data_IF_918253044745
#
_entry.id   IF_918253044745
#
_cell.length_a   1.000
_cell.length_b   1.000
_cell.length_c   1.000
_cell.angle_alpha   90.00
_cell.angle_beta   90.00
_cell.angle_gamma   90.00
#
_symmetry.space_group_name_H-M   'P 1'
#
loop_
_entity.id
_entity.type
_entity.pdbx_description
1 polymer ?
#
# COMPACT_ATOMS: atom_id res chain seq x y z
N UNK A 1 -7.74 12.06 10.28
CA UNK A 1 -6.92 10.98 10.76
C UNK A 1 -5.83 10.93 11.33
N UNK A 2 -5.39 9.56 12.45
CA UNK A 2 -4.47 9.31 12.98
C UNK A 2 -3.52 8.50 12.33
N UNK A 3 -2.02 8.90 12.10
CA UNK A 3 -1.14 7.60 11.66
C UNK A 3 0.50 7.76 12.35
N UNK A 4 0.94 6.76 12.84
CA UNK A 4 1.90 6.63 13.01
C UNK A 4 2.55 5.86 12.05
N UNK A 5 3.94 6.67 11.93
CA UNK A 5 4.90 6.40 10.86
C UNK A 5 6.64 6.21 11.90
N UNK A 6 7.28 5.45 11.32
CA UNK A 6 8.56 5.08 11.64
C UNK A 6 9.49 4.97 11.12
N UNK A 7 10.67 5.03 10.73
CA UNK A 7 12.24 4.91 9.57
C UNK A 7 13.11 3.85 11.23
N UNK A 8 13.80 3.05 9.99
CA UNK A 8 15.03 2.18 10.89
C UNK A 8 15.88 2.13 10.10
N UNK A 9 16.77 2.29 10.23
CA UNK A 9 18.36 2.30 9.70
C UNK A 9 18.73 1.04 9.58
N UNK A 10 19.77 0.94 8.55
CA UNK A 10 19.94 -0.32 8.19
C UNK A 10 18.87 -1.94 8.30
N UNK A 11 17.94 -1.28 7.33
CA UNK A 11 16.64 -2.13 7.46
C UNK A 11 16.14 -2.38 6.08
N UNK A 12 15.31 -3.14 6.20
CA UNK A 12 14.55 -3.27 4.26
C UNK A 12 13.03 -3.49 5.24
N UNK A 13 12.37 -3.28 3.65
CA UNK A 13 11.09 -3.61 4.06
C UNK A 13 10.23 -5.02 4.75
N UNK A 14 11.37 -6.30 4.75
CA UNK A 14 10.94 -7.38 4.85
C UNK A 14 10.99 -7.19 6.86
N UNK A 15 12.27 -6.83 7.16
CA UNK A 15 12.32 -6.52 8.82
C UNK A 15 10.89 -5.70 9.00
N UNK A 16 10.23 -4.29 8.31
CA UNK A 16 9.22 -3.97 9.24
C UNK A 16 7.78 -4.74 9.21
N UNK A 17 8.03 -5.48 7.97
CA UNK A 17 6.58 -6.87 7.90
C UNK A 17 7.61 -7.42 9.14
N UNK A 18 8.46 -8.08 9.66
CA UNK A 18 8.46 -8.60 10.77
C UNK A 18 8.08 -8.05 12.37
N UNK A 19 8.00 -6.72 12.24
CA UNK A 19 8.20 -5.53 13.20
C UNK A 19 6.40 -5.58 13.54
N UNK A 20 6.28 -5.37 12.13
CA UNK A 20 4.85 -5.41 11.90
C UNK A 20 3.89 -6.39 12.62
N UNK A 21 3.80 -7.29 11.86
CA UNK A 21 3.65 -8.71 12.91
C UNK A 21 3.96 -8.71 14.56
N UNK A 22 4.93 -9.03 14.57
CA UNK A 22 5.43 -8.74 16.15
C UNK A 22 4.26 -7.67 17.08
N UNK A 23 4.08 -6.79 16.60
CA UNK A 23 3.76 -5.56 17.27
C UNK A 23 2.24 -5.61 16.96
N UNK A 24 1.67 -6.19 15.82
CA UNK A 24 0.00 -6.50 16.23
C UNK A 24 -0.46 -7.89 16.60
N UNK A 25 0.51 -8.56 16.53
CA UNK A 25 0.34 -9.74 17.56
C UNK A 25 -0.10 -9.20 19.16
N UNK A 26 1.33 -9.04 19.50
CA UNK A 26 1.28 -8.14 20.86
C UNK A 26 0.04 -7.05 20.93
N UNK A 27 -0.21 -6.31 20.50
CA UNK A 27 -1.01 -5.40 20.73
C UNK A 27 -2.44 -6.15 21.40
N UNK A 28 -3.24 -7.08 20.17
CA UNK A 28 -3.94 -7.92 19.53
C UNK A 28 -4.03 -8.73 21.14
N UNK A 29 -3.36 -9.52 21.34
CA UNK A 29 -3.52 -10.02 22.99
C UNK A 29 -3.36 -9.73 23.98
N UNK A 30 -2.76 -8.40 23.89
CA UNK A 30 -2.78 -7.58 25.43
C UNK A 30 -3.95 -6.80 25.62
N UNK A 31 -5.04 -6.78 24.64
CA UNK A 31 -6.31 -6.02 24.43
C UNK A 31 -7.47 -6.66 24.53
N UNK A 32 -7.67 -7.71 23.55
CA UNK A 32 -8.32 -9.18 23.63
C UNK A 32 -8.11 -9.80 24.79
N UNK A 33 -6.86 -10.34 25.25
CA UNK A 33 -6.61 -12.03 25.63
C UNK A 33 -6.16 -12.62 24.73
N UNK A 34 -6.39 -12.75 23.58
CA UNK A 34 -6.29 -13.74 22.38
C UNK A 34 -5.49 -12.91 21.18
N UNK A 35 -5.00 -13.57 20.35
CA UNK A 35 -4.22 -13.52 18.92
C UNK A 35 -5.22 -13.10 17.96
N UNK A 36 -6.55 -13.27 18.51
CA UNK A 36 -7.70 -13.47 17.49
C UNK A 36 -9.03 -12.45 18.04
N UNK A 37 -9.55 -11.64 16.87
CA UNK A 37 -10.83 -10.61 17.14
C UNK A 37 -11.96 -11.17 16.41
N UNK A 38 -12.92 -11.09 16.77
CA UNK A 38 -14.36 -10.87 15.75
C UNK A 38 -14.44 -9.20 15.39
N UNK A 39 -14.11 -9.04 14.05
CA UNK A 39 -14.52 -7.78 13.39
C UNK A 39 -15.36 -8.22 12.00
N UNK A 40 -16.93 -7.38 12.02
CA UNK A 40 -18.04 -7.43 11.39
C UNK A 40 -18.35 -8.80 10.98
N UNK A 41 -18.56 -9.78 11.72
CA UNK A 41 -18.50 -11.11 11.67
C UNK A 41 -17.70 -11.96 11.33
N UNK A 42 -16.47 -11.88 11.16
CA UNK A 42 -15.57 -12.37 10.45
C UNK A 42 -14.44 -12.74 11.77
N UNK A 43 -13.98 -13.69 11.78
CA UNK A 43 -12.75 -14.22 12.70
C UNK A 43 -11.18 -13.54 12.41
N UNK A 44 -10.30 -12.74 12.63
CA UNK A 44 -9.41 -12.68 12.16
C UNK A 44 -8.09 -13.04 12.95
N UNK A 45 -6.77 -13.39 12.36
CA UNK A 45 -5.90 -14.07 13.02
C UNK A 45 -4.99 -13.25 13.00
N UNK A 46 -4.48 -12.83 14.36
CA UNK A 46 -2.85 -12.04 13.99
C UNK A 46 -1.55 -12.53 14.38
N UNK A 47 -2.13 -14.46 14.70
CA UNK A 47 -0.62 -15.14 14.77
C UNK A 47 0.23 -14.86 13.86
N UNK A 48 1.55 -14.41 14.27
CA UNK A 48 2.60 -14.60 12.94
C UNK A 48 2.77 -15.71 11.96
N UNK A 49 2.98 -15.20 10.71
CA UNK A 49 3.09 -16.25 9.90
C UNK A 49 2.15 -15.79 8.91
N UNK A 50 2.36 -14.17 8.24
CA UNK A 50 0.81 -13.74 7.55
C UNK A 50 1.01 -13.83 5.95
N UNK A 51 0.42 -14.24 5.87
CA UNK A 51 0.48 -13.88 4.08
C UNK A 51 1.79 -13.09 3.77
N UNK A 52 2.22 -13.28 2.73
CA UNK A 52 3.38 -12.68 1.47
C UNK A 52 3.32 -12.75 0.13
N UNK A 53 1.97 -11.94 -0.27
CA UNK A 53 1.50 -12.38 -2.03
C UNK A 53 2.14 -11.14 -2.74
N UNK A 54 2.86 -11.34 -3.94
CA UNK A 54 2.93 -10.33 -5.01
C UNK A 54 2.03 -9.79 -5.33
N UNK A 55 1.71 -8.64 -5.62
CA UNK A 55 0.71 -8.37 -6.68
C UNK A 55 0.23 -9.20 -7.48
N UNK A 56 1.09 -8.90 -8.47
CA UNK A 56 0.93 -9.95 -9.97
C UNK A 56 0.39 -11.16 -9.61
N UNK A 57 0.56 -11.81 -8.74
CA UNK A 57 0.13 -13.00 -7.86
C UNK A 57 -1.37 -12.85 -7.44
N UNK A 58 -0.96 -12.43 -7.04
CA UNK A 58 -2.35 -11.91 -5.69
C UNK A 58 -3.86 -11.81 -7.35
N UNK A 59 -3.26 -10.74 -8.28
CA UNK A 59 -3.92 -10.28 -9.34
C UNK A 59 -4.46 -11.53 -10.06
N UNK A 60 -3.66 -12.72 -10.53
CA UNK A 60 -3.61 -13.73 -10.95
C UNK A 60 -4.94 -14.92 -10.09
N UNK A 61 -4.44 -15.05 -8.68
CA UNK A 61 -4.58 -15.84 -7.84
C UNK A 61 -6.34 -15.43 -7.36
N UNK A 62 -6.24 -14.50 -7.04
CA UNK A 62 -7.41 -13.60 -6.11
C UNK A 62 -8.43 -13.30 -7.01
N UNK A 63 -8.00 -12.00 -8.26
CA UNK A 63 -8.05 -11.27 -8.97
C UNK A 63 -8.93 -12.06 -10.45
N UNK A 64 -8.52 -12.94 -10.73
CA UNK A 64 -8.93 -13.98 -11.72
C UNK A 64 -8.47 -13.13 -13.31
N UNK A 65 -7.25 -12.46 -13.20
CA UNK A 65 -6.84 -11.93 -14.38
C UNK A 65 -5.83 -12.94 -14.92
N UNK A 66 -5.60 -13.44 -16.36
CA UNK A 66 -4.78 -14.40 -16.67
C UNK A 66 -3.28 -14.08 -16.79
N UNK A 67 -2.11 -15.15 -16.57
CA UNK A 67 -0.57 -14.53 -17.01
C UNK A 67 -0.35 -13.83 -17.99
N UNK A 68 -1.21 -14.41 -19.11
CA UNK A 68 -0.80 -13.82 -20.85
C UNK A 68 -1.34 -12.23 -20.23
N UNK A 69 -2.73 -11.83 -19.70
CA UNK A 69 -3.10 -10.38 -19.98
C UNK A 69 -2.10 -9.83 -18.84
N UNK A 70 -1.33 -10.15 -17.92
CA UNK A 70 -0.98 -9.25 -17.07
C UNK A 70 0.01 -8.24 -18.13
N UNK A 71 1.00 -8.81 -18.66
CA UNK A 71 1.92 -8.21 -19.79
C UNK A 71 1.13 -7.32 -20.32
N UNK A 72 -0.12 -7.36 -20.65
CA UNK A 72 -0.74 -6.94 -22.35
C UNK A 72 -1.57 -6.04 -21.52
N UNK A 73 -1.30 -4.14 -21.57
CA UNK A 73 -2.10 -3.70 -21.38
C UNK A 73 -2.95 -3.15 -22.23
N UNK A 74 -3.51 -3.74 -23.16
CA UNK A 74 -4.67 -3.76 -24.48
C UNK A 74 -5.63 -5.11 -23.46
N UNK A 75 -5.04 -6.18 -23.35
CA UNK A 75 -5.80 -6.99 -22.78
C UNK A 75 -6.36 -6.13 -21.35
N UNK A 76 -6.00 -5.84 -20.48
CA UNK A 76 -5.71 -5.37 -19.24
C UNK A 76 -6.97 -4.25 -19.32
N UNK A 77 -7.06 -3.51 -20.40
CA UNK A 77 -7.76 -2.64 -20.94
C UNK A 77 -9.84 -3.37 -21.09
N UNK A 78 -9.53 -4.25 -22.15
CA UNK A 78 -10.52 -5.10 -22.63
C UNK A 78 -11.21 -5.70 -21.38
N UNK A 79 -10.65 -5.94 -20.67
CA UNK A 79 -10.30 -6.87 -19.26
C UNK A 79 -11.56 -5.75 -18.44
N UNK A 80 -10.87 -4.70 -17.81
CA UNK A 80 -11.64 -3.85 -17.34
C UNK A 80 -12.73 -3.42 -17.50
N UNK A 81 -12.66 -3.12 -18.86
CA UNK A 81 -14.12 -2.75 -19.65
C UNK A 81 -15.05 -3.75 -19.64
N UNK A 82 -14.91 -5.09 -20.12
CA UNK A 82 -16.11 -6.20 -19.45
C UNK A 82 -16.72 -6.39 -18.62
N UNK A 83 -15.77 -5.98 -17.56
CA UNK A 83 -15.90 -6.06 -16.16
C UNK A 83 -16.81 -4.70 -15.17
N UNK A 84 -16.88 -3.63 -15.95
CA UNK A 84 -17.62 -2.22 -15.90
C UNK A 84 -16.74 -1.45 -14.57
N UNK A 85 -14.99 -1.85 -15.04
CA UNK A 85 -14.56 -1.19 -14.15
C UNK A 85 -13.59 0.15 -15.00
N UNK A 86 -13.44 1.13 -14.09
CA UNK A 86 -13.13 2.13 -14.55
C UNK A 86 -11.72 2.81 -14.70
N UNK A 87 -11.41 2.73 -16.06
CA UNK A 87 -10.05 2.67 -16.19
C UNK A 87 -10.21 3.73 -17.47
N UNK A 88 -8.89 4.08 -17.74
CA UNK A 88 -8.66 5.45 -19.12
C UNK A 88 -7.51 5.30 -19.17
N UNK A 89 -7.89 5.32 -20.94
CA UNK A 89 -6.89 5.39 -21.55
C UNK A 89 -5.17 6.00 -21.33
N UNK A 90 -5.49 7.04 -20.49
CA UNK A 90 -4.28 7.79 -20.08
C UNK A 90 -3.62 7.12 -18.93
N UNK A 91 -4.13 5.65 -18.01
CA UNK A 91 -3.92 5.60 -17.17
C UNK A 91 -2.88 4.70 -17.32
N UNK A 92 -1.24 4.25 -17.48
CA UNK A 92 -0.26 3.86 -17.75
C UNK A 92 -0.08 2.51 -16.98
N UNK A 93 0.43 1.48 -17.48
CA UNK A 93 0.48 0.19 -16.66
C UNK A 93 0.22 -0.29 -15.36
N UNK A 94 1.34 0.09 -14.78
CA UNK A 94 1.55 0.14 -13.40
C UNK A 94 -0.28 0.31 -12.40
N UNK A 95 -0.79 1.74 -13.27
CA UNK A 95 -1.62 2.34 -12.47
C UNK A 95 -3.05 1.48 -13.15
N UNK A 96 -2.99 0.83 -14.05
CA UNK A 96 -3.86 -0.08 -14.35
C UNK A 96 -4.24 -1.63 -13.31
N UNK A 97 -2.85 -1.90 -13.07
CA UNK A 97 -2.83 -2.92 -12.19
C UNK A 97 -3.14 -3.07 -11.36
N UNK A 98 -2.82 -1.34 -10.52
CA UNK A 98 -3.15 -0.70 -9.19
C UNK A 98 -4.96 -0.85 -8.96
N UNK A 99 -5.94 -0.42 -9.80
CA UNK A 99 -6.71 -0.30 -10.18
C UNK A 99 -7.57 -1.34 -10.17
N UNK A 100 -7.31 -2.27 -10.88
CA UNK A 100 -7.71 -3.41 -10.35
C UNK A 100 -7.38 -4.14 -9.46
N UNK A 101 -6.64 -4.37 -9.32
CA UNK A 101 -6.10 -4.78 -7.76
C UNK A 101 -7.15 -4.34 -6.30
N UNK A 102 -7.26 -2.96 -6.41
CA UNK A 102 -8.45 -2.17 -5.43
C UNK A 102 -9.90 -3.00 -5.91
N UNK A 103 -9.76 -3.22 -6.70
CA UNK A 103 -11.52 -3.64 -7.09
C UNK A 103 -11.43 -5.07 -7.04
N UNK A 104 -10.40 -5.59 -7.34
CA UNK A 104 -10.82 -6.99 -7.64
C UNK A 104 -10.20 -8.50 -6.51
N UNK A 105 -9.06 -7.96 -5.91
CA UNK A 105 -8.39 -8.27 -4.99
C UNK A 105 -8.52 -7.53 -3.35
N UNK A 106 -8.14 -6.39 -3.31
CA UNK A 106 -8.12 -5.81 -1.91
C UNK A 106 -9.81 -6.25 -1.12
N UNK A 107 -10.67 -5.95 -1.44
CA UNK A 107 -11.83 -6.45 -0.61
C UNK A 107 -11.94 -8.15 -0.21
N UNK A 108 -11.11 -8.98 -1.03
CA UNK A 108 -10.96 -10.57 -0.80
C UNK A 108 -9.89 -10.79 0.64
N UNK A 109 -9.06 -9.67 0.75
CA UNK A 109 -8.11 -9.62 2.06
C UNK A 109 -8.53 -9.99 3.33
N UNK A 110 -8.99 -10.95 3.95
CA UNK A 110 -9.85 -10.84 5.05
C UNK A 110 -8.73 -11.06 6.25
N UNK A 111 -8.10 -12.21 6.20
CA UNK A 111 -6.80 -12.17 6.96
C UNK A 111 -5.70 -11.16 6.82
N UNK A 112 -5.35 -10.90 7.76
CA UNK A 112 -3.67 -9.95 7.38
C UNK A 112 -2.73 -10.33 6.09
N UNK A 113 -2.89 -9.86 5.55
CA UNK A 113 -1.70 -10.37 4.31
C UNK A 113 -1.26 -8.78 3.86
N UNK A 114 0.27 -9.39 3.53
CA UNK A 114 1.14 -8.39 2.86
C UNK A 114 1.32 -8.23 1.01
N UNK A 115 0.85 -7.37 1.03
CA UNK A 115 1.20 -8.02 -0.79
C UNK A 115 2.13 -6.46 -1.48
N UNK A 116 2.81 -7.02 -1.99
CA UNK A 116 4.51 -6.85 -2.26
C UNK A 116 4.40 -6.83 -3.83
N UNK A 117 5.69 -6.29 -3.99
CA UNK A 117 6.17 -6.17 -5.52
C UNK A 117 5.33 -5.48 -6.22
N UNK A 118 5.19 -3.89 -5.92
CA UNK A 118 4.30 -2.61 -6.34
C UNK A 118 5.23 -1.98 -7.68
N UNK A 119 4.40 -2.24 -8.59
CA UNK A 119 4.98 -1.41 -9.78
C UNK A 119 6.03 0.10 -9.52
N UNK A 120 7.08 0.33 -10.15
CA UNK A 120 8.06 1.41 -10.02
C UNK A 120 6.98 2.90 -10.10
N UNK A 121 5.95 2.83 -11.01
CA UNK A 121 5.59 3.70 -11.40
C UNK A 121 4.55 4.46 -10.42
N UNK A 122 4.07 3.33 -9.46
CA UNK A 122 3.26 4.01 -8.59
C UNK A 122 4.16 4.06 -7.37
N UNK A 123 5.05 3.83 -7.31
CA UNK A 123 5.46 3.96 -5.95
C UNK A 123 6.95 4.69 -6.19
N UNK A 124 6.59 6.12 -6.06
CA UNK A 124 7.96 7.19 -6.44
C UNK A 124 8.85 7.72 -5.48
N UNK A 125 8.82 7.01 -3.72
CA UNK A 125 9.60 6.85 -3.01
C UNK A 125 10.10 5.68 -2.55
N UNK A 126 9.87 4.78 -2.98
CA UNK A 126 10.23 3.22 -2.95
C UNK A 126 11.30 2.42 -3.61
N UNK A 127 12.22 2.11 -3.19
CA UNK A 127 13.61 1.88 -3.85
C UNK A 127 12.89 0.45 -4.49
N UNK A 128 13.87 0.71 -5.57
CA UNK A 128 13.72 -0.75 -6.74
C UNK A 128 14.52 -1.78 -6.26
N UNK A 129 13.16 -3.02 -6.73
CA UNK A 129 14.00 -4.27 -6.33
C UNK A 129 15.11 -4.52 -7.00
N UNK A 130 16.18 -5.07 -6.45
CA UNK A 130 17.54 -6.12 -7.48
C UNK A 130 16.87 -6.74 -8.16
N UNK A 131 15.99 -8.00 -7.80
CA UNK A 131 15.88 -8.73 -8.44
C UNK A 131 15.13 -8.63 -9.57
N UNK A 132 13.92 -7.13 -9.91
CA UNK A 132 12.90 -6.96 -11.19
C UNK A 132 13.24 -5.39 -10.95
N UNK A 133 13.64 -4.37 -11.62
CA UNK A 133 13.76 -3.00 -11.14
C UNK A 133 12.47 -2.67 -11.85
N UNK A 134 11.90 -3.09 -12.47
CA UNK A 134 10.21 -2.69 -12.42
C UNK A 134 9.03 -2.50 -11.47
N UNK A 135 9.83 -3.13 -10.72
CA UNK A 135 8.96 -3.36 -9.10
C UNK A 135 10.01 -2.36 -7.87
N UNK A 136 9.14 -2.72 -7.01
CA UNK A 136 9.56 -1.86 -5.93
C UNK A 136 10.06 -2.53 -4.56
N UNK A 137 10.54 -2.41 -3.69
CA UNK A 137 11.05 -3.04 -2.34
C UNK A 137 9.95 -2.48 -1.46
N UNK A 138 8.54 -2.63 -1.20
CA UNK A 138 7.37 -2.05 -0.89
C UNK A 138 6.30 -3.11 -0.75
N UNK A 139 5.89 -2.91 0.30
CA UNK A 139 4.43 -3.76 0.60
C UNK A 139 3.33 -2.70 1.51
N UNK A 140 2.00 -3.18 1.19
CA UNK A 140 1.07 -2.85 1.97
C UNK A 140 0.40 -3.99 2.69
N UNK A 141 -0.13 -4.07 4.03
CA UNK A 141 -0.71 -4.62 4.30
C UNK A 141 -2.46 -4.39 4.98
N UNK A 142 -2.79 -5.24 4.16
CA UNK A 142 -4.72 -5.45 4.21
C UNK A 142 -5.32 -6.42 5.16
N UNK A 143 -6.23 -5.85 5.95
CA UNK A 143 -6.72 -7.04 6.87
C UNK A 143 -8.02 -6.79 6.76
N UNK A 144 -9.37 -7.35 6.61
CA UNK A 144 -10.69 -7.20 6.52
C UNK A 144 -10.82 -6.44 5.09
N UNK A 145 -10.24 -6.57 4.28
CA UNK A 145 -10.71 -5.70 3.12
C UNK A 145 -10.51 -4.10 3.01
N UNK A 146 -9.39 -3.97 3.63
CA UNK A 146 -8.55 -2.31 3.88
C UNK A 146 -7.47 -2.07 4.17
N UNK A 147 -7.04 -1.55 3.48
CA UNK A 147 -5.37 -0.62 3.86
C UNK A 147 -5.56 -0.85 4.99
N UNK A 148 -4.21 -1.27 6.22
CA UNK A 148 -3.74 -0.91 7.50
C UNK A 148 -2.54 -0.27 7.48
N UNK A 149 -1.28 -0.72 6.65
CA UNK A 149 -0.20 0.12 7.00
C UNK A 149 0.47 -0.32 5.17
N UNK A 150 1.43 0.89 5.21
CA UNK A 150 2.21 0.82 3.73
C UNK A 150 3.88 1.08 4.28
N UNK A 151 4.30 0.49 3.86
CA UNK A 151 5.81 0.09 4.04
C UNK A 151 6.83 0.11 3.20
N UNK A 152 7.90 0.81 3.00
CA UNK A 152 8.98 0.22 2.05
C UNK A 152 10.49 0.32 2.23
N UNK A 153 11.71 -0.18 1.61
CA UNK A 153 12.74 0.22 1.36
C UNK A 153 13.15 2.05 0.99
N UNK A 154 13.61 2.60 1.56
CA UNK A 154 13.62 4.12 0.65
C UNK A 154 14.67 4.13 -0.23
N UNK A 155 14.34 5.38 -0.82
CA UNK A 155 15.70 5.61 -2.01
C UNK A 155 16.66 6.38 -1.44
N UNK A 156 17.48 5.79 -1.21
CA UNK A 156 18.71 6.62 -0.68
C UNK A 156 19.77 6.77 -1.77
N UNK A 157 19.85 6.77 -3.40
CA UNK A 157 20.25 7.35 -4.13
C UNK A 157 19.56 8.33 -4.21
N UNK A 158 20.07 9.66 -4.47
CA UNK A 158 19.97 11.46 -5.32
C UNK A 158 19.66 11.15 -6.47
N UNK A 159 20.22 10.44 -7.24
CA UNK A 159 20.03 10.45 -8.71
C UNK A 159 18.78 9.78 -9.02
N UNK A 160 18.59 8.67 -9.00
CA UNK A 160 17.13 7.96 -8.35
C UNK A 160 16.07 8.47 -8.06
N UNK A 161 15.90 9.26 -7.33
CA UNK A 161 14.54 9.35 -6.46
C UNK A 161 14.39 11.12 -7.49
N UNK A 162 15.64 12.07 -7.82
CA UNK A 162 15.60 12.82 -8.98
C UNK A 162 14.42 12.23 -10.05
N UNK A 163 15.16 11.37 -10.99
CA UNK A 163 14.55 10.29 -12.01
C UNK A 163 13.28 10.33 -11.43
N UNK A 164 12.92 9.94 -10.61
CA UNK A 164 11.41 9.57 -9.98
C UNK A 164 10.58 10.45 -9.78
N UNK A 165 11.15 11.79 -9.34
CA UNK A 165 10.51 13.08 -9.21
C UNK A 165 10.32 13.61 -10.48
N UNK A 166 11.22 13.49 -11.50
CA UNK A 166 10.99 13.92 -12.83
C UNK A 166 9.73 13.53 -13.48
N UNK A 167 9.68 11.99 -13.83
CA UNK A 167 8.13 11.22 -14.42
C UNK A 167 7.06 11.40 -13.40
N UNK A 168 7.02 11.74 -12.15
CA UNK A 168 6.06 12.67 -11.32
C UNK A 168 5.50 13.80 -12.08
N UNK A 169 6.38 14.53 -12.25
CA UNK A 169 6.48 15.91 -12.69
C UNK A 169 5.85 16.08 -14.05
N UNK A 170 6.39 14.87 -14.96
CA UNK A 170 5.94 14.40 -16.56
C UNK A 170 4.42 14.25 -16.01
N UNK A 171 3.97 12.85 -15.41
CA UNK A 171 2.34 12.69 -15.46
C UNK A 171 1.51 13.59 -14.93
N UNK A 172 1.89 14.57 -13.85
CA UNK A 172 1.21 15.75 -13.32
C UNK A 172 0.98 16.91 -14.74
N UNK A 173 1.89 16.84 -15.20
CA UNK A 173 1.37 17.92 -16.80
C UNK A 173 0.53 17.09 -18.16
N UNK A 174 0.54 15.63 -17.60
CA UNK A 174 -0.37 14.97 -18.67
C UNK A 174 -1.42 14.81 -17.88
N UNK A 175 -2.01 16.02 -16.66
CA UNK A 175 -3.46 15.74 -15.84
C UNK A 175 -3.46 14.42 -14.78
N UNK A 176 -2.41 13.68 -14.51
CA UNK A 176 -2.85 13.10 -12.78
C UNK A 176 -2.63 14.00 -12.17
N UNK A 177 -3.78 14.32 -11.15
CA UNK A 177 -3.83 15.38 -10.31
C UNK A 177 -3.29 14.45 -8.48
N UNK A 178 -2.75 13.33 -8.02
CA UNK A 178 -2.02 12.52 -7.56
C UNK A 178 -0.87 12.76 -7.68
N UNK A 179 -0.22 12.97 -8.80
CA UNK A 179 0.95 13.04 -9.05
C UNK A 179 1.62 14.19 -8.36
N UNK A 180 3.23 14.00 -7.60
CA UNK A 180 4.04 14.97 -6.83
C UNK A 180 4.42 15.89 -7.98
N UNK A 181 5.00 17.14 -7.23
CA UNK A 181 5.66 17.64 -7.52
C UNK A 181 7.54 17.49 -7.20
N UNK A 182 8.41 18.46 -8.35
CA UNK A 182 10.25 17.86 -8.00
C UNK A 182 9.85 18.66 -6.22
N UNK A 183 10.47 17.86 -5.78
CA UNK A 183 11.04 18.19 -4.35
C UNK A 183 12.97 18.23 -4.51
N UNK A 184 13.35 19.64 -4.86
CA UNK A 184 14.28 19.99 -4.95
C UNK A 184 15.51 19.64 -3.44
N UNK A 185 14.88 20.00 -2.53
CA UNK A 185 15.13 20.20 -1.17
C UNK A 185 15.16 18.60 -0.49
N UNK A 186 14.36 17.74 -0.78
CA UNK A 186 14.38 16.37 -0.67
C UNK A 186 15.72 15.51 -1.20
N UNK A 187 16.26 16.38 -2.71
CA UNK A 187 17.29 15.61 -3.46
C UNK A 187 17.86 16.09 -2.94
N UNK A 188 18.43 17.32 -2.17
CA UNK A 188 19.46 17.84 -1.59
C UNK A 188 19.54 17.04 -0.37
N UNK A 189 19.02 16.60 0.38
CA UNK A 189 19.24 16.17 1.45
C UNK A 189 19.65 14.82 1.18
N UNK A 190 19.38 14.03 0.89
CA UNK A 190 19.96 12.64 0.52
C UNK A 190 21.21 13.05 -0.23
N UNK A 191 21.97 13.83 -1.04
CA UNK A 191 23.26 14.18 -1.43
C UNK A 191 23.97 14.25 0.28
N UNK A 192 23.66 14.77 1.30
CA UNK A 192 24.20 14.35 2.16
C UNK A 192 24.37 12.72 2.88
N UNK A 193 23.68 12.31 2.28
CA UNK A 193 23.76 10.25 2.91
C UNK A 193 22.55 10.04 3.41
N UNK A 194 22.45 9.02 3.15
CA UNK A 194 21.45 8.45 4.30
C UNK A 194 21.76 6.70 4.01
N UNK A 195 21.58 5.86 5.22
CA UNK A 195 22.15 4.68 4.82
C UNK A 195 20.84 4.14 4.52
N UNK A 196 21.05 2.79 4.15
CA UNK A 196 20.02 1.70 3.43
C UNK A 196 19.04 2.04 5.00
N UNK A 197 17.76 2.17 4.56
CA UNK A 197 17.04 2.56 5.83
C UNK A 197 15.48 2.28 5.28
N UNK A 198 14.08 1.86 6.11
CA UNK A 198 13.22 1.31 5.63
C UNK A 198 12.11 2.32 6.26
N UNK A 199 10.48 2.95 5.64
CA UNK A 199 9.93 3.71 6.85
C UNK A 199 8.42 2.42 6.27
N UNK A 200 7.56 3.08 7.33
CA UNK A 200 6.67 2.55 7.50
C UNK A 200 5.48 3.47 7.83
N UNK A 201 4.07 3.17 7.37
CA UNK A 201 3.02 4.38 7.89
C UNK A 201 1.39 3.60 8.34
N UNK A 202 1.11 3.07 9.50
CA UNK A 202 0.24 2.46 10.24
C UNK A 202 -1.16 3.41 10.26
N UNK A 203 -1.95 3.48 9.20
CA UNK A 203 -3.01 3.79 10.27
C UNK A 203 -4.02 3.50 11.24
N UNK A 204 -3.74 4.04 12.40
CA UNK A 204 -3.98 4.11 13.91
C UNK A 204 -5.74 3.81 13.74
N UNK A 205 -6.53 4.52 13.10
CA UNK A 205 -8.01 4.72 13.35
C UNK A 205 -8.29 3.37 12.60
N UNK A 206 -7.84 3.08 11.78
CA UNK A 206 -8.24 1.58 11.11
C UNK A 206 -7.88 0.29 11.88
N UNK A 207 -6.82 0.10 12.50
CA UNK A 207 -6.28 -0.81 13.20
C UNK A 207 -7.59 -0.38 14.87
N UNK A 208 -7.73 0.87 15.24
CA UNK A 208 -8.83 0.80 16.36
C UNK A 208 -10.33 0.09 15.83
N UNK A 209 -10.95 0.66 14.72
CA UNK A 209 -11.94 -0.12 14.07
C UNK A 209 -11.82 -1.52 14.27
N UNK A 210 -10.43 -2.19 13.77
CA UNK A 210 -10.47 -4.19 14.06
C UNK A 210 -10.80 -3.96 15.47
N UNK A 211 -10.26 -3.21 16.04
CA UNK A 211 -9.85 -3.61 17.82
C UNK A 211 -11.02 -3.25 18.66
N UNK A 212 -12.22 -2.34 18.07
CA UNK A 212 -13.45 -2.03 18.83
C UNK A 212 -14.74 -2.92 17.69
N UNK A 213 -14.46 -3.82 16.68
CA UNK A 213 -15.72 -3.94 15.94
C UNK A 213 -16.07 -2.86 14.80
N UNK A 214 -15.81 -1.77 15.09
CA UNK A 214 -16.14 -0.41 14.83
C UNK A 214 -16.35 -0.39 13.10
N UNK A 215 -17.66 -0.34 12.06
CA UNK A 215 -17.60 -0.47 10.66
C UNK A 215 -17.08 0.88 9.75
N UNK A 216 -16.81 1.72 10.71
CA UNK A 216 -17.02 3.29 10.11
C UNK A 216 -15.66 3.93 11.01
N UNK A 217 -14.79 4.61 10.70
CA UNK A 217 -13.69 5.73 10.97
C UNK A 217 -14.66 6.65 12.14
N UNK A 218 -15.67 7.02 11.47
CA UNK A 218 -16.19 8.03 12.42
C UNK A 218 -16.41 7.66 13.77
N UNK A 219 -16.57 6.58 14.22
CA UNK A 219 -17.15 5.50 15.49
C UNK A 219 -15.62 5.75 16.19
N UNK A 220 -14.70 6.12 15.50
CA UNK A 220 -13.70 5.88 16.59
C UNK A 220 -12.63 7.27 16.12
N UNK A 221 -12.93 7.93 15.59
CA UNK A 221 -12.39 9.51 15.92
C UNK A 221 -13.00 10.20 17.35
N UNK A 222 -12.64 10.71 17.49
CA UNK A 222 -13.33 11.43 18.95
C UNK A 222 -14.41 12.79 18.63
N UNK A 223 -13.39 13.55 17.48
CA UNK A 223 -13.80 14.76 17.17
C UNK A 223 -13.57 14.55 15.45
N UNK A 224 -14.64 13.85 14.75
CA UNK A 224 -14.83 13.68 13.50
C UNK A 224 -15.65 14.87 12.30
N UNK A 225 -14.53 15.62 11.54
CA UNK A 225 -14.95 16.72 11.09
C UNK A 225 -16.25 16.57 10.21
N UNK A 226 -17.43 17.70 10.55
CA UNK A 226 -18.38 17.13 9.90
C UNK A 226 -19.09 18.31 8.72
N UNK A 227 -19.18 17.81 7.75
CA UNK A 227 -19.70 18.62 6.52
C UNK A 227 -20.66 20.11 7.15
N UNK A 228 -20.33 21.11 6.70
CA UNK A 228 -21.01 22.48 7.09
C UNK A 228 -22.80 21.47 6.69
N UNK A 229 -23.40 22.25 7.73
CA UNK A 229 -25.10 22.22 7.16
C UNK A 229 -25.28 23.27 6.11
N UNK A 230 -25.29 23.13 4.68
CA UNK A 230 -25.70 24.20 3.92
C UNK A 230 -27.17 24.76 4.50
N UNK A 231 -27.21 25.86 5.01
CA UNK A 231 -28.43 27.00 5.50
C UNK A 231 -29.61 26.72 4.21
#
# INVERSE_FOLDING_TARGET
>A
FTMVEFYQAYADYEDLMDITEDMFESIVQSISGSATIQYQGQTIDFKKGWQRLPMIESLIKIGGISTEMINDTSSLLDFAKKNNIQITKKDRHGKILTKLFDILVEPKLIQPTFITGYPVEVSPLSRKSDANPELTDRFELFIAGKEIANGFSEINDPGDQYDRFSMQVEQKNEGNPEAHIMDADYVKALEYGMPPTAGEGIGIDRLVMLLTDSPSIREVILFPHMKEKSV
#
